data_IF_126977858466
#
_entry.id   IF_126977858466
#
_cell.length_a   1.000
_cell.length_b   1.000
_cell.length_c   1.000
_cell.angle_alpha   90.00
_cell.angle_beta   90.00
_cell.angle_gamma   90.00
#
_symmetry.space_group_name_H-M   'P 1'
#
loop_
_entity.id
_entity.type
_entity.pdbx_description
1 polymer ?
#
# COMPACT_ATOMS: atom_id res chain seq x y z
N UNK A 1 -5.57 -8.99 -20.41
CA UNK A 1 -5.85 -7.92 -19.60
C UNK A 1 -4.95 -6.85 -19.33
N UNK A 2 -5.22 -6.04 -20.09
CA UNK A 2 -4.39 -4.86 -19.68
C UNK A 2 -4.80 -3.91 -18.69
N UNK A 3 -4.70 -3.99 -17.63
CA UNK A 3 -4.88 -2.52 -16.38
C UNK A 3 -4.35 -1.50 -16.99
N UNK A 4 -5.03 -0.55 -17.22
CA UNK A 4 -4.54 1.02 -17.64
C UNK A 4 -4.49 1.98 -16.39
N UNK A 5 -3.88 2.64 -16.10
CA UNK A 5 -3.98 3.78 -15.38
C UNK A 5 -5.22 4.31 -15.71
N UNK A 6 -5.96 5.30 -14.48
CA UNK A 6 -7.28 5.79 -15.17
C UNK A 6 -6.90 6.88 -15.63
N UNK A 7 -5.80 7.87 -15.43
CA UNK A 7 -5.59 9.21 -16.72
C UNK A 7 -5.36 8.56 -17.25
N UNK A 8 -4.53 7.66 -17.92
CA UNK A 8 -4.54 7.09 -19.78
C UNK A 8 -5.95 6.66 -19.92
N UNK A 9 -6.70 5.98 -19.32
CA UNK A 9 -8.22 5.55 -19.67
C UNK A 9 -9.22 6.77 -19.66
N UNK A 10 -8.98 7.79 -18.57
CA UNK A 10 -9.64 9.33 -19.15
C UNK A 10 -9.24 9.76 -20.91
N UNK A 11 -8.18 9.97 -21.17
CA UNK A 11 -7.59 9.89 -22.22
C UNK A 11 -8.16 9.39 -23.58
N UNK A 12 -8.63 8.43 -22.93
CA UNK A 12 -9.52 7.26 -24.24
C UNK A 12 -10.89 7.84 -24.22
N UNK A 13 -11.54 8.03 -23.57
CA UNK A 13 -12.81 8.54 -23.56
C UNK A 13 -13.78 10.02 -23.13
N UNK A 14 -12.48 11.10 -23.18
CA UNK A 14 -12.82 12.46 -23.17
C UNK A 14 -12.11 13.49 -23.96
N UNK A 15 -11.38 12.51 -25.18
CA UNK A 15 -11.38 13.35 -26.65
C UNK A 15 -12.26 13.75 -27.69
N UNK A 16 -13.77 13.49 -27.29
CA UNK A 16 -14.54 13.39 -28.01
C UNK A 16 -14.92 12.81 -29.09
N UNK A 17 -13.82 11.63 -29.62
CA UNK A 17 -14.00 10.78 -30.56
C UNK A 17 -14.45 9.59 -29.86
N UNK A 18 -15.01 8.65 -30.73
CA UNK A 18 -16.47 7.63 -30.62
C UNK A 18 -15.12 6.73 -30.21
N UNK A 19 -15.22 6.10 -28.53
CA UNK A 19 -14.26 4.76 -28.07
C UNK A 19 -14.14 3.54 -29.18
N UNK A 20 -13.25 3.35 -29.63
CA UNK A 20 -12.96 1.97 -29.83
C UNK A 20 -13.48 0.81 -28.72
N UNK A 21 -13.65 -0.11 -29.36
CA UNK A 21 -14.03 -1.69 -29.30
C UNK A 21 -13.06 -1.73 -28.12
N UNK A 22 -11.67 -1.73 -28.23
CA UNK A 22 -10.85 -2.07 -27.18
C UNK A 22 -10.52 -0.97 -26.25
N UNK A 23 -11.03 0.51 -26.23
CA UNK A 23 -11.23 1.32 -25.06
C UNK A 23 -12.33 0.56 -24.34
N UNK A 24 -13.07 0.27 -24.65
CA UNK A 24 -13.79 -0.62 -23.69
C UNK A 24 -14.03 -1.21 -22.96
N UNK A 25 -13.22 -2.89 -23.68
CA UNK A 25 -12.40 -3.94 -23.34
C UNK A 25 -11.05 -3.15 -21.81
N UNK A 26 -10.71 -2.14 -21.79
CA UNK A 26 -9.75 -1.31 -21.37
C UNK A 26 -10.38 -0.57 -19.86
N UNK A 27 -11.56 -0.43 -20.18
CA UNK A 27 -12.59 0.34 -19.40
C UNK A 27 -13.17 -0.87 -18.55
N UNK A 28 -13.33 -1.58 -18.83
CA UNK A 28 -14.04 -3.42 -18.17
C UNK A 28 -12.99 -4.06 -17.37
N UNK A 29 -11.98 -3.96 -18.42
CA UNK A 29 -10.85 -5.11 -17.68
C UNK A 29 -10.11 -4.27 -16.34
N UNK A 30 -10.04 -3.13 -16.42
CA UNK A 30 -9.51 -1.84 -15.52
C UNK A 30 -10.62 -2.00 -14.56
N UNK A 31 -11.91 -1.67 -14.69
CA UNK A 31 -12.99 -1.45 -13.59
C UNK A 31 -13.24 -2.63 -12.90
N UNK A 32 -13.11 -3.85 -13.49
CA UNK A 32 -13.14 -5.29 -12.74
C UNK A 32 -12.08 -5.55 -11.69
N UNK A 33 -10.73 -5.34 -12.28
CA UNK A 33 -9.85 -5.21 -11.87
C UNK A 33 -10.08 -4.60 -10.16
N UNK A 34 -10.35 -3.41 -10.36
CA UNK A 34 -10.47 -2.13 -9.01
C UNK A 34 -11.54 -2.82 -8.12
N UNK A 35 -12.54 -3.89 -8.50
CA UNK A 35 -13.18 -4.18 -7.88
C UNK A 35 -12.66 -5.55 -7.19
N UNK A 36 -12.38 -5.93 -7.93
CA UNK A 36 -11.73 -7.58 -6.89
C UNK A 36 -10.29 -7.23 -6.11
N UNK A 37 -9.76 -6.11 -6.85
CA UNK A 37 -8.67 -5.49 -5.93
C UNK A 37 -9.35 -4.77 -4.81
N UNK A 38 -9.65 -4.51 -4.04
CA UNK A 38 -10.04 -4.10 -3.07
C UNK A 38 -9.73 -2.78 -2.38
N UNK A 39 -9.44 -1.74 -3.34
CA UNK A 39 -8.96 -0.46 -3.24
C UNK A 39 -7.60 -0.18 -4.01
N UNK A 40 -8.12 -0.30 -5.05
CA UNK A 40 -7.27 0.70 -6.51
C UNK A 40 -5.65 0.34 -6.41
N UNK A 41 -4.67 0.83 -7.14
CA UNK A 41 -3.62 1.01 -8.15
C UNK A 41 -2.78 0.81 -6.78
N UNK A 42 -1.71 0.15 -6.16
CA UNK A 42 -0.91 0.32 -4.58
C UNK A 42 -1.30 -1.00 -3.14
N UNK A 43 -3.04 -1.40 -3.71
CA UNK A 43 -2.81 -1.65 -2.63
C UNK A 43 -2.86 -3.48 -2.04
N UNK A 44 -2.19 -4.08 -1.69
CA UNK A 44 -2.60 -5.79 -2.27
C UNK A 44 -1.93 -6.09 -2.96
N UNK A 45 -1.46 -5.65 -4.35
CA UNK A 45 -0.81 -5.53 -5.28
C UNK A 45 0.59 -5.31 -5.18
N UNK A 46 1.36 -4.57 -4.42
CA UNK A 46 2.65 -3.97 -4.85
C UNK A 46 3.26 -5.21 -3.43
N UNK A 47 4.56 -5.39 -4.27
CA UNK A 47 5.15 -6.30 -3.53
C UNK A 47 6.86 -6.09 -3.68
N UNK A 48 7.38 -5.45 -2.47
CA UNK A 48 8.65 -4.72 -2.53
C UNK A 48 9.60 -6.04 -2.36
N UNK A 49 10.43 -5.96 -2.86
CA UNK A 49 11.56 -7.59 -2.53
C UNK A 49 13.35 -6.92 -2.24
N UNK A 50 14.18 -7.07 -1.59
CA UNK A 50 15.23 -6.81 -1.82
C UNK A 50 15.87 -5.96 -0.61
N UNK A 51 14.66 -5.41 0.11
CA UNK A 51 15.12 -4.55 1.31
C UNK A 51 16.04 -4.77 2.27
N UNK A 52 17.21 -4.53 2.38
CA UNK A 52 18.34 -4.62 2.76
C UNK A 52 19.05 -3.04 4.27
N UNK A 53 18.10 -2.00 3.73
CA UNK A 53 18.15 -1.00 4.85
C UNK A 53 17.03 -0.20 4.61
N UNK A 54 16.81 0.89 5.61
CA UNK A 54 15.11 1.48 5.92
C UNK A 54 14.96 1.50 4.80
N UNK A 55 13.31 1.45 4.48
CA UNK A 55 12.67 1.90 3.00
C UNK A 55 11.36 2.69 3.51
N UNK A 56 11.00 3.81 2.89
CA UNK A 56 9.94 4.51 2.86
C UNK A 56 8.82 3.62 1.85
N UNK A 57 8.12 2.68 2.25
CA UNK A 57 7.02 1.72 1.49
C UNK A 57 5.50 2.30 0.99
N UNK A 58 5.34 3.74 1.81
CA UNK A 58 3.82 4.33 1.63
C UNK A 58 4.25 5.71 2.02
N UNK A 59 3.20 6.34 1.62
CA UNK A 59 3.19 7.94 2.16
C UNK A 59 1.90 8.36 1.89
N UNK A 60 1.61 9.33 3.18
CA UNK A 60 -0.11 9.24 3.50
C UNK A 60 -0.28 10.72 3.21
N UNK A 61 -1.23 11.93 2.60
CA UNK A 61 -1.20 12.81 2.53
C UNK A 61 -2.40 13.18 3.82
N UNK A 62 -1.82 13.85 4.75
CA UNK A 62 -2.67 13.96 6.44
C UNK A 62 -4.41 15.19 5.63
N UNK A 63 -3.65 15.99 4.31
CA UNK A 63 -5.49 16.72 3.65
C UNK A 63 -6.17 15.70 3.20
N UNK A 64 -5.80 14.34 2.77
CA UNK A 64 -6.84 13.73 2.06
C UNK A 64 -7.33 12.78 3.35
N UNK A 65 -6.08 12.25 4.00
CA UNK A 65 -6.94 10.95 4.76
C UNK A 65 -6.75 11.14 6.64
N UNK A 66 -7.64 10.81 7.55
CA UNK A 66 -7.59 10.92 8.75
C UNK A 66 -7.20 9.77 9.35
N UNK A 67 -8.22 8.89 8.90
CA UNK A 67 -7.77 7.77 9.54
C UNK A 67 -6.98 6.10 8.27
N UNK A 68 -6.11 5.48 8.85
CA UNK A 68 -5.65 4.45 7.91
C UNK A 68 -5.50 3.41 8.44
N UNK A 69 -6.19 2.43 8.19
CA UNK A 69 -5.59 1.02 9.26
C UNK A 69 -4.29 0.19 7.62
N UNK A 70 -3.75 -0.29 8.23
CA UNK A 70 -2.82 -1.40 7.36
C UNK A 70 -3.03 -2.89 7.72
N UNK A 71 -2.83 -3.82 7.07
CA UNK A 71 -2.20 -5.27 7.26
C UNK A 71 -0.82 -5.04 6.63
N UNK A 72 0.14 -5.49 7.09
CA UNK A 72 1.13 -5.39 6.73
C UNK A 72 1.89 -7.07 6.92
N UNK A 73 2.90 -7.84 5.83
CA UNK A 73 3.06 -8.89 5.66
C UNK A 73 4.64 -8.30 5.28
N UNK A 74 5.37 -8.60 6.50
CA UNK A 74 6.77 -8.84 6.01
C UNK A 74 7.03 -10.71 6.05
N UNK A 75 8.49 -10.50 5.30
CA UNK A 75 8.87 -12.23 5.13
C UNK A 75 10.03 -11.82 4.52
N UNK A 76 11.02 -13.17 5.00
CA UNK A 76 12.48 -13.30 4.14
C UNK A 76 12.37 -14.49 3.59
N UNK A 77 12.91 -14.44 2.28
CA UNK A 77 13.42 -16.00 1.29
C UNK A 77 13.99 -16.56 2.00
N UNK A 78 15.02 -16.41 2.38
CA UNK A 78 16.66 -17.39 3.06
C UNK A 78 16.25 -17.98 4.37
N UNK A 79 14.78 -17.52 5.03
CA UNK A 79 14.94 -18.52 6.40
C UNK A 79 13.74 -18.68 6.36
N UNK A 80 12.69 -18.77 5.35
CA UNK A 80 10.86 -19.11 5.86
C UNK A 80 10.29 -17.95 6.87
N UNK A 81 10.89 -16.88 6.93
CA UNK A 81 10.27 -16.35 8.15
C UNK A 81 9.40 -15.27 8.21
N UNK A 82 8.33 -15.39 8.36
CA UNK A 82 7.08 -14.62 8.27
C UNK A 82 6.67 -13.83 9.40
N UNK A 83 6.28 -12.41 9.48
CA UNK A 83 5.62 -11.82 10.10
C UNK A 83 4.42 -11.29 9.66
N UNK A 84 2.74 -11.17 10.23
CA UNK A 84 1.81 -10.48 9.80
C UNK A 84 1.63 -9.44 11.26
N UNK A 85 1.35 -8.16 10.43
CA UNK A 85 0.95 -7.21 11.90
C UNK A 85 -0.47 -6.03 11.05
N UNK A 86 -1.02 -5.76 11.77
CA UNK A 86 -1.79 -4.85 11.87
C UNK A 86 -1.59 -3.22 12.51
N UNK A 87 -1.67 -2.07 11.89
CA UNK A 87 -1.48 -0.65 12.20
C UNK A 87 -2.68 -0.17 12.14
N UNK A 88 -3.05 0.56 13.47
CA UNK A 88 -3.93 1.64 13.15
C UNK A 88 -3.41 3.33 13.14
N UNK A 89 -4.02 4.17 12.55
CA UNK A 89 -3.12 5.22 12.24
C UNK A 89 -4.34 6.43 12.27
N UNK A 90 -4.29 7.65 13.11
CA UNK A 90 -5.17 8.64 13.44
C UNK A 90 -4.47 10.05 13.22
N UNK A 91 -4.72 11.15 12.32
CA UNK A 91 -4.01 12.22 12.34
C UNK A 91 -4.95 13.10 13.07
N UNK A 92 -4.72 13.86 14.19
CA UNK A 92 -5.77 14.45 14.56
C UNK A 92 -5.64 16.32 14.62
N UNK A 93 -4.59 16.41 13.65
CA UNK A 93 -4.32 17.85 12.96
C UNK A 93 -3.15 18.50 12.88
N UNK A 94 -2.30 17.85 13.89
CA UNK A 94 -1.07 18.13 14.49
C UNK A 94 -0.16 16.78 14.57
N UNK A 95 -0.81 16.05 14.95
CA UNK A 95 -0.04 14.65 15.36
C UNK A 95 -0.12 13.08 14.47
N UNK A 96 0.29 12.48 13.96
CA UNK A 96 -0.09 11.17 13.89
C UNK A 96 -0.10 10.31 14.72
N UNK A 97 -0.84 9.66 15.39
CA UNK A 97 -1.09 8.71 16.37
C UNK A 97 -1.32 7.23 15.70
N UNK A 98 -0.69 6.44 16.58
CA UNK A 98 -0.33 5.67 16.36
C UNK A 98 -0.56 4.31 17.08
N UNK A 99 -1.37 3.02 16.75
CA UNK A 99 -1.22 1.64 17.28
C UNK A 99 -0.79 0.39 16.83
N UNK A 100 0.44 -0.48 16.51
CA UNK A 100 0.37 -1.26 16.34
C UNK A 100 -0.11 -2.95 16.74
N UNK A 101 -0.79 -3.57 16.54
CA UNK A 101 -1.65 -4.83 16.96
C UNK A 101 -1.69 -6.14 16.68
N UNK A 102 -2.27 -6.67 16.70
CA UNK A 102 -2.50 -8.01 16.08
C UNK A 102 -1.34 -9.05 15.17
N UNK A 103 -0.08 -8.83 15.88
CA UNK A 103 0.98 -8.93 15.11
C UNK A 103 1.24 -10.68 15.32
N UNK A 104 1.81 -11.43 14.73
CA UNK A 104 1.79 -12.87 14.55
C UNK A 104 3.35 -13.16 13.55
N UNK A 105 4.21 -14.16 14.00
CA UNK A 105 4.93 -14.35 13.24
C UNK A 105 5.44 -15.93 13.72
N UNK A 106 5.75 -16.23 12.57
CA UNK A 106 6.40 -18.15 12.58
C UNK A 106 7.31 -18.19 13.27
N UNK A 107 7.95 -17.80 13.62
CA UNK A 107 9.59 -17.73 13.90
C UNK A 107 10.12 -16.90 15.01
N UNK A 108 10.55 -17.18 15.75
CA UNK A 108 11.20 -16.60 17.35
C UNK A 108 12.11 -15.26 16.63
N UNK A 109 12.50 -15.09 16.10
CA UNK A 109 13.66 -13.75 15.41
C UNK A 109 12.29 -13.07 14.66
N UNK A 110 11.95 -11.90 14.64
CA UNK A 110 11.86 -10.69 13.77
C UNK A 110 11.87 -10.57 12.71
N UNK A 111 11.33 -10.21 11.16
CA UNK A 111 11.46 -9.75 10.06
C UNK A 111 11.93 -8.36 9.88
N UNK A 112 11.37 -7.50 10.87
CA UNK A 112 11.78 -6.26 10.18
C UNK A 112 10.54 -5.00 11.10
N UNK A 113 11.11 -4.13 11.28
CA UNK A 113 9.89 -3.34 12.11
C UNK A 113 9.47 -2.03 10.91
N UNK A 114 8.28 -1.61 11.61
CA UNK A 114 7.84 -0.68 10.97
C UNK A 114 7.75 0.36 11.95
N UNK A 115 8.14 1.93 10.75
CA UNK A 115 7.93 3.41 11.86
C UNK A 115 7.28 4.26 10.55
N UNK A 116 7.03 5.55 11.70
CA UNK A 116 6.10 6.33 10.84
C UNK A 116 6.55 7.74 11.67
N UNK A 117 6.97 8.46 10.31
CA UNK A 117 7.15 9.99 10.56
C UNK A 117 6.39 11.10 9.49
N UNK A 118 6.03 12.03 10.46
CA UNK A 118 5.23 13.13 9.90
C UNK A 118 6.10 13.98 9.50
N UNK A 119 6.12 14.74 8.69
CA UNK A 119 6.54 15.85 7.80
C UNK A 119 5.59 16.63 6.70
N UNK A 120 5.62 18.18 7.19
CA UNK A 120 4.48 18.78 6.58
C UNK A 120 3.56 18.57 5.87
N UNK A 121 2.81 17.84 6.77
CA UNK A 121 1.14 16.91 6.43
C UNK A 121 1.73 15.98 5.53
N UNK A 122 2.50 15.20 5.42
CA UNK A 122 2.82 13.57 4.66
C UNK A 122 3.56 12.75 6.29
N UNK A 123 2.95 11.78 6.04
CA UNK A 123 3.25 10.60 6.78
C UNK A 123 3.93 10.21 6.20
N UNK A 124 5.02 9.47 6.54
CA UNK A 124 6.07 8.28 5.83
C UNK A 124 5.72 6.86 6.61
N UNK A 125 5.51 5.70 5.98
CA UNK A 125 5.68 4.91 6.29
C UNK A 125 6.62 4.03 6.03
N UNK A 126 8.05 4.03 7.21
CA UNK A 126 8.80 3.08 6.34
C UNK A 126 9.03 2.18 7.33
N UNK A 127 9.77 0.82 6.47
CA UNK A 127 9.89 -0.78 7.11
C UNK A 127 12.08 -0.43 7.48
N UNK A 128 11.61 -1.33 8.88
CA UNK A 128 13.31 -1.42 8.66
C UNK A 128 13.50 -2.99 9.31
N UNK A 129 14.81 -3.57 7.78
CA UNK A 129 14.68 -5.04 7.95
C UNK A 129 15.75 -5.51 9.40
N UNK A 130 15.12 -6.27 10.27
CA UNK A 130 15.78 -7.17 11.20
C UNK A 130 16.91 -8.56 10.18
N UNK A 131 15.92 -8.83 9.59
CA UNK A 131 16.49 -9.84 8.67
C UNK A 131 16.78 -9.53 7.26
N UNK A 132 17.89 -9.25 6.70
CA UNK A 132 18.17 -8.99 5.26
C UNK A 132 18.61 -10.16 4.23
N UNK A 133 17.79 -10.26 2.69
CA UNK A 133 17.43 -8.85 2.47
C UNK A 133 15.77 -9.28 3.24
N UNK A 134 14.65 -8.57 3.54
CA UNK A 134 13.19 -8.30 2.98
C UNK A 134 12.12 -8.65 2.30
N UNK A 135 11.41 -9.00 2.14
CA UNK A 135 10.06 -8.34 1.46
C UNK A 135 8.90 -8.25 2.17
N UNK A 136 8.25 -6.33 1.71
CA UNK A 136 7.48 -6.30 1.90
C UNK A 136 5.83 -6.75 1.46
N UNK A 137 5.04 -6.53 1.68
CA UNK A 137 3.10 -6.28 1.01
C UNK A 137 2.38 -5.97 2.19
N UNK A 138 1.58 -5.30 1.70
CA UNK A 138 0.58 -4.81 2.51
C UNK A 138 -0.65 -4.18 1.87
N UNK A 139 -1.77 -4.54 2.18
CA UNK A 139 -2.74 -3.42 2.02
C UNK A 139 -3.45 -2.32 3.35
N UNK A 140 -3.60 -1.39 2.57
CA UNK A 140 -4.37 -0.50 3.54
C UNK A 140 -6.07 0.44 3.20
N UNK A 141 -6.26 0.73 4.31
CA UNK A 141 -7.73 1.10 3.81
C UNK A 141 -7.62 2.48 4.73
N UNK A 142 -8.42 3.39 4.05
CA UNK A 142 -8.15 4.92 4.86
C UNK A 142 -10.03 5.70 5.19
N UNK A 143 -10.19 6.44 6.00
CA UNK A 143 -11.39 7.18 5.88
C UNK A 143 -10.42 8.62 5.81
N UNK A 144 -11.49 9.37 4.76
CA UNK A 144 -11.32 10.63 4.26
C UNK A 144 -11.22 12.13 5.41
N UNK A 145 -10.47 12.85 5.71
CA UNK A 145 -10.49 14.02 6.52
C UNK A 145 -11.51 15.34 6.22
#
# INVERSE_FOLDING_TARGET
>A
MAIVPITTLKTKFETGDRPTQQDFVDLIDTTSYRADSLGGDGNNSVTINGIESPLVFDTIDTTVWRTVKYLLQLSHAGSSSYRSTEINLVFDGTNQNITEYGSVKNNASDVGTISASLSSGTISMTVTPVLTPMTIRYYRTGLKA
#
